data_IF_244855608808
#
_entry.id   IF_244855608808
#
_cell.length_a   1.000
_cell.length_b   1.000
_cell.length_c   1.000
_cell.angle_alpha   90.00
_cell.angle_beta   90.00
_cell.angle_gamma   90.00
#
_symmetry.space_group_name_H-M   'P 1'
#
loop_
_entity.id
_entity.type
_entity.pdbx_description
1 polymer ?
#
# COMPACT_ATOMS: atom_id res chain seq x y z
N UNK A 1 6.27 59.10 19.04
CA UNK A 1 7.47 58.58 18.47
C UNK A 1 7.08 56.62 18.98
N UNK A 2 5.88 56.33 18.10
CA UNK A 2 5.16 54.94 18.49
C UNK A 2 6.29 53.98 17.82
N UNK A 3 6.74 53.00 18.85
CA UNK A 3 7.62 51.92 18.15
C UNK A 3 6.57 50.40 17.91
N UNK A 4 5.97 50.24 16.76
CA UNK A 4 5.10 49.21 15.88
C UNK A 4 5.91 48.49 16.52
N UNK A 5 5.22 47.21 17.57
CA UNK A 5 5.53 46.00 17.53
C UNK A 5 5.08 44.99 16.36
N UNK A 6 6.20 43.93 16.09
CA UNK A 6 6.42 43.30 14.51
C UNK A 6 5.84 42.27 15.40
N UNK A 7 4.29 41.93 14.62
CA UNK A 7 3.43 41.36 14.50
C UNK A 7 3.86 39.94 13.69
N UNK A 8 4.55 38.95 14.83
CA UNK A 8 4.74 37.62 13.84
C UNK A 8 3.56 37.14 12.78
N UNK A 9 3.71 37.14 11.97
CA UNK A 9 2.51 36.41 11.12
C UNK A 9 2.80 35.10 11.10
N UNK A 10 2.46 34.30 12.05
CA UNK A 10 2.00 32.77 12.19
C UNK A 10 1.26 32.84 10.85
N UNK A 11 2.06 32.48 9.65
CA UNK A 11 0.86 32.14 8.33
C UNK A 11 0.50 30.86 8.74
N UNK A 12 -0.50 30.40 8.72
CA UNK A 12 -1.27 29.22 8.87
C UNK A 12 -1.23 28.30 7.64
N UNK A 13 -0.39 27.33 7.95
CA UNK A 13 0.01 26.53 6.68
C UNK A 13 -1.04 26.48 5.99
N UNK A 14 -1.47 26.79 5.03
CA UNK A 14 -2.37 26.50 3.89
C UNK A 14 -2.66 25.34 3.70
N UNK A 15 -3.24 24.72 4.61
CA UNK A 15 -4.09 23.07 4.40
C UNK A 15 -3.89 22.82 2.78
N UNK A 16 -2.87 22.55 1.71
CA UNK A 16 -3.23 22.32 0.70
C UNK A 16 -4.34 20.98 0.41
N UNK A 17 -5.52 20.71 -0.54
CA UNK A 17 -6.30 20.16 -0.65
C UNK A 17 -5.63 18.54 -1.13
N UNK A 18 -4.50 18.28 -1.44
CA UNK A 18 -3.91 17.55 -1.37
C UNK A 18 -2.86 17.13 -0.54
N UNK A 19 -3.49 15.67 0.09
CA UNK A 19 -2.41 15.16 0.55
C UNK A 19 -1.07 15.38 0.92
N UNK A 20 -0.27 15.34 1.61
CA UNK A 20 1.08 14.74 1.63
C UNK A 20 1.28 13.18 1.48
N UNK A 21 2.87 12.52 0.95
CA UNK A 21 2.40 11.15 0.97
C UNK A 21 2.38 10.27 1.51
N UNK A 22 2.69 10.75 2.54
CA UNK A 22 2.87 10.12 4.34
C UNK A 22 1.06 10.08 5.04
N UNK A 23 0.26 11.01 4.68
CA UNK A 23 -0.92 11.41 5.51
C UNK A 23 -1.66 10.51 4.21
N UNK A 24 -1.31 10.87 3.04
CA UNK A 24 -2.07 9.86 2.19
C UNK A 24 -2.20 7.89 2.23
N UNK A 25 -1.28 8.04 2.16
CA UNK A 25 -0.81 6.53 2.81
C UNK A 25 -1.73 5.90 3.76
N UNK A 26 -1.64 6.65 4.95
CA UNK A 26 -2.70 6.36 6.25
C UNK A 26 -3.87 6.58 5.83
N UNK A 27 -4.40 7.08 5.07
CA UNK A 27 -5.51 7.16 4.49
C UNK A 27 -5.88 6.25 3.82
N UNK A 28 -5.42 5.90 2.78
CA UNK A 28 -5.55 4.15 2.62
C UNK A 28 -5.30 3.16 3.27
N UNK A 29 -4.91 3.43 4.09
CA UNK A 29 -4.85 1.99 5.15
C UNK A 29 -6.13 1.96 6.16
N UNK A 30 -6.70 3.40 6.10
CA UNK A 30 -7.89 3.49 7.00
C UNK A 30 -8.99 3.26 6.14
N UNK A 31 -9.07 3.36 4.89
CA UNK A 31 -10.05 2.98 3.76
C UNK A 31 -10.27 1.00 4.02
N UNK A 32 -8.73 0.59 4.01
CA UNK A 32 -9.05 -0.83 4.25
C UNK A 32 -9.40 -1.20 5.49
N UNK A 33 -9.10 -0.48 6.68
CA UNK A 33 -9.86 -0.74 8.11
C UNK A 33 -11.25 -0.56 7.79
N UNK A 34 -11.97 0.12 7.25
CA UNK A 34 -13.23 0.50 7.16
C UNK A 34 -13.96 -0.06 6.01
N UNK A 35 -12.47 -0.65 4.79
CA UNK A 35 -13.70 -1.80 4.37
C UNK A 35 -14.19 -2.95 4.78
N UNK A 36 -12.93 -3.72 5.53
CA UNK A 36 -13.22 -5.09 6.61
C UNK A 36 -14.59 -4.47 7.51
N UNK A 37 -14.53 -3.40 7.86
CA UNK A 37 -15.56 -3.47 8.89
C UNK A 37 -17.27 -3.10 8.30
N UNK A 38 -17.32 -2.62 7.10
CA UNK A 38 -18.26 -2.40 6.42
C UNK A 38 -19.16 -3.50 5.08
N UNK A 39 -19.88 -3.36 4.48
CA UNK A 39 -20.21 -3.72 3.34
C UNK A 39 -19.66 -3.34 2.41
N UNK A 40 -19.02 -1.92 2.37
CA UNK A 40 -18.26 -1.09 1.04
C UNK A 40 -16.82 -1.94 0.77
N UNK A 41 -16.79 -2.28 -1.12
CA UNK A 41 -15.59 -2.51 -0.99
C UNK A 41 -14.68 -1.30 -1.36
N UNK A 42 -14.58 -0.75 -0.56
CA UNK A 42 -13.10 0.77 -0.87
C UNK A 42 -12.08 0.55 -0.82
N UNK A 43 -11.57 -0.74 -0.18
CA UNK A 43 -10.19 -1.46 0.65
C UNK A 43 -9.58 -1.88 -1.10
N UNK A 44 -9.98 -2.39 -1.60
CA UNK A 44 -9.59 -3.51 -2.84
C UNK A 44 -8.99 -2.01 -3.61
N UNK A 45 -9.74 -0.98 -3.95
CA UNK A 45 -9.05 0.10 -4.78
C UNK A 45 -7.39 0.86 -3.74
N UNK A 46 -7.92 0.43 -2.17
CA UNK A 46 -6.85 1.72 -1.55
C UNK A 46 -5.55 0.50 -1.90
N UNK A 47 -5.67 -0.74 -1.67
CA UNK A 47 -4.47 -1.84 -1.81
C UNK A 47 -3.79 -1.54 -3.22
N UNK A 48 -4.63 -1.17 -4.40
CA UNK A 48 -4.45 -0.68 -5.82
C UNK A 48 -3.47 0.70 -6.02
N UNK A 49 -4.11 1.33 -5.35
CA UNK A 49 -3.35 2.25 -5.06
C UNK A 49 -1.91 2.06 -4.01
N UNK A 50 -1.10 1.28 -3.21
CA UNK A 50 -0.43 0.85 -2.19
C UNK A 50 0.34 0.39 -3.72
N UNK A 51 0.09 -0.36 -4.47
CA UNK A 51 0.80 -1.05 -5.22
C UNK A 51 1.75 -0.38 -6.19
N UNK A 52 0.57 1.24 -7.10
CA UNK A 52 1.13 1.69 -7.38
C UNK A 52 2.17 2.66 -6.93
N UNK A 53 1.66 2.97 -5.53
CA UNK A 53 3.35 3.75 -4.25
C UNK A 53 4.51 3.33 -4.66
N UNK A 54 3.89 1.57 -4.71
CA UNK A 54 5.33 0.46 -3.88
C UNK A 54 5.75 0.51 -5.61
N UNK A 55 5.23 0.65 -6.55
CA UNK A 55 6.31 0.38 -7.67
C UNK A 55 6.95 2.20 -7.91
N UNK A 56 6.46 3.30 -7.71
CA UNK A 56 7.12 4.52 -7.55
C UNK A 56 8.16 4.43 -6.49
N UNK A 57 8.35 3.89 -5.33
CA UNK A 57 8.58 4.28 -4.30
C UNK A 57 10.46 3.42 -4.51
N UNK A 58 9.70 2.40 -4.82
CA UNK A 58 11.23 1.25 -4.95
C UNK A 58 11.82 1.26 -6.24
N UNK A 59 11.26 1.98 -7.09
CA UNK A 59 12.06 2.61 -8.63
C UNK A 59 13.15 3.77 -8.34
N UNK A 60 12.08 4.56 -7.73
CA UNK A 60 13.16 5.30 -6.86
C UNK A 60 13.92 4.85 -6.46
N UNK A 61 13.85 4.80 -4.87
CA UNK A 61 15.05 3.62 -3.97
C UNK A 61 16.16 3.18 -4.95
N UNK A 62 15.67 1.88 -5.99
CA UNK A 62 16.70 1.47 -6.83
C UNK A 62 17.70 2.12 -7.28
N UNK A 63 16.73 2.96 -8.23
CA UNK A 63 18.01 4.22 -8.69
C UNK A 63 18.64 4.92 -7.62
N UNK A 64 18.21 5.51 -6.91
CA UNK A 64 19.14 6.51 -5.94
C UNK A 64 20.26 6.13 -4.97
N UNK A 65 19.79 4.55 -5.01
CA UNK A 65 20.81 3.94 -3.49
C UNK A 65 21.04 2.47 -4.23
N UNK A 66 20.78 1.57 -5.02
CA UNK A 66 21.04 0.36 -5.49
C UNK A 66 21.35 -0.21 -7.03
N UNK A 67 21.60 0.92 -7.92
CA UNK A 67 21.62 0.87 -9.09
C UNK A 67 23.36 -0.01 -9.42
N UNK A 68 23.75 -0.84 -10.28
CA UNK A 68 25.05 -1.38 -10.39
C UNK A 68 24.95 -3.00 -9.87
N UNK A 69 25.81 -3.32 -9.45
CA UNK A 69 26.07 -4.56 -8.83
C UNK A 69 25.65 -4.55 -7.10
N UNK A 70 24.57 -3.48 -6.87
CA UNK A 70 24.18 -3.84 -5.47
C UNK A 70 22.81 -4.72 -5.61
N UNK A 71 22.14 -4.92 -6.26
CA UNK A 71 20.78 -5.44 -6.39
C UNK A 71 20.51 -6.52 -5.08
N UNK A 72 21.72 -7.12 -4.45
CA UNK A 72 21.77 -7.86 -3.61
C UNK A 72 21.41 -7.48 -2.21
N UNK A 73 21.60 -6.14 -2.22
CA UNK A 73 21.58 -5.71 -1.18
C UNK A 73 19.87 -4.33 -1.42
N UNK A 74 19.84 -4.01 -2.76
CA UNK A 74 18.05 -4.11 -2.88
C UNK A 74 16.98 -5.08 -2.32
N UNK A 75 17.60 -5.87 -2.37
CA UNK A 75 16.74 -6.99 -2.11
C UNK A 75 16.30 -7.36 -0.59
N UNK A 76 17.79 -7.81 -0.20
CA UNK A 76 17.74 -7.49 1.73
C UNK A 76 17.06 -6.26 1.99
N UNK A 77 17.23 -4.59 1.54
CA UNK A 77 16.54 -3.99 1.92
C UNK A 77 15.30 -4.01 1.99
N UNK A 78 14.73 -4.50 0.78
CA UNK A 78 12.81 -4.84 0.65
C UNK A 78 12.82 -5.79 1.67
N UNK A 79 13.27 -7.33 1.67
CA UNK A 79 12.98 -8.20 2.62
C UNK A 79 12.79 -7.91 3.64
N UNK A 80 14.08 -7.13 4.48
CA UNK A 80 14.03 -6.98 5.46
C UNK A 80 13.18 -5.48 5.67
N UNK A 81 12.64 -4.66 4.87
CA UNK A 81 11.76 -3.71 5.05
C UNK A 81 9.60 -4.36 5.67
N UNK A 82 9.89 -5.52 5.52
CA UNK A 82 8.41 -6.26 5.48
C UNK A 82 8.83 -7.45 6.64
N UNK A 83 9.30 -8.06 6.30
CA UNK A 83 9.67 -9.21 6.87
C UNK A 83 9.57 -9.62 8.61
N UNK A 84 10.46 -8.90 8.57
CA UNK A 84 10.09 -8.86 10.36
C UNK A 84 9.25 -8.27 11.65
N UNK A 85 8.70 -7.58 10.77
CA UNK A 85 6.92 -7.14 11.78
C UNK A 85 5.83 -7.85 10.89
N UNK A 86 6.18 -8.26 9.86
CA UNK A 86 5.52 -9.00 9.20
C UNK A 86 5.42 -10.44 10.07
N UNK A 87 5.64 -11.19 10.47
CA UNK A 87 6.28 -12.51 11.48
C UNK A 87 6.17 -12.14 13.04
N UNK A 88 6.20 -11.00 13.59
CA UNK A 88 6.10 -10.83 14.70
C UNK A 88 4.64 -11.05 14.72
N UNK A 89 3.90 -9.90 13.78
CA UNK A 89 2.46 -9.98 13.67
C UNK A 89 1.39 -10.91 13.62
N UNK A 90 2.26 -12.15 12.60
CA UNK A 90 1.41 -13.20 12.08
C UNK A 90 1.61 -14.14 13.42
N UNK A 91 2.70 -14.12 14.00
CA UNK A 91 2.90 -15.25 15.19
C UNK A 91 1.94 -14.82 16.26
N UNK A 92 1.84 -13.48 16.79
CA UNK A 92 1.21 -13.18 17.61
C UNK A 92 -0.54 -13.30 17.27
N UNK A 93 -0.78 -12.69 16.10
CA UNK A 93 -2.07 -13.25 15.77
C UNK A 93 -2.45 -14.71 15.49
N UNK A 94 -1.41 -15.87 15.06
CA UNK A 94 -2.16 -17.03 14.48
C UNK A 94 -2.18 -17.41 16.26
N UNK A 95 -0.97 -16.70 17.62
CA UNK A 95 -1.53 -17.75 19.19
C UNK A 95 -2.94 -16.62 19.17
N UNK A 96 -2.97 -15.90 18.98
CA UNK A 96 -4.06 -14.80 19.48
C UNK A 96 -5.71 -15.71 19.53
N UNK A 97 -5.56 -16.25 17.39
CA UNK A 97 -6.29 -16.53 17.28
C UNK A 97 -6.92 -17.70 17.32
N UNK A 98 -5.74 -18.80 17.68
CA UNK A 98 -6.02 -20.17 18.15
C UNK A 98 -5.32 -20.79 16.99
N UNK A 99 -4.69 -20.11 16.03
CA UNK A 99 -4.46 -20.75 14.69
C UNK A 99 -3.01 -20.91 13.92
N UNK A 100 -2.39 -21.44 15.26
CA UNK A 100 -0.90 -22.10 15.22
C UNK A 100 -0.81 -22.56 14.27
N UNK A 101 -1.61 -24.22 14.15
CA UNK A 101 -1.62 -25.16 13.63
C UNK A 101 -1.55 -25.02 12.18
N UNK A 102 -2.42 -23.44 11.53
CA UNK A 102 -2.35 -23.85 10.30
C UNK A 102 -1.03 -23.05 9.45
N UNK A 103 -0.14 -23.00 10.39
CA UNK A 103 0.68 -21.73 9.51
C UNK A 103 1.39 -22.80 8.79
N UNK A 104 1.53 -22.54 7.74
CA UNK A 104 2.75 -23.10 6.36
C UNK A 104 4.16 -22.83 6.61
N UNK A 105 4.95 -23.37 5.99
CA UNK A 105 5.97 -22.47 5.22
C UNK A 105 6.12 -21.18 4.75
N UNK A 106 4.85 -21.25 3.97
CA UNK A 106 4.63 -19.32 3.29
C UNK A 106 4.57 -18.47 4.28
N UNK A 107 4.03 -19.04 5.60
CA UNK A 107 3.94 -17.71 6.51
C UNK A 107 5.57 -17.37 7.28
N UNK A 108 6.39 -18.20 6.82
CA UNK A 108 7.94 -18.32 6.89
C UNK A 108 8.40 -17.73 6.19
N UNK A 109 8.26 -17.42 4.71
CA UNK A 109 8.90 -16.74 3.73
C UNK A 109 7.84 -15.32 3.03
N UNK A 110 7.01 -15.15 3.56
CA UNK A 110 5.83 -14.85 2.63
C UNK A 110 5.10 -14.59 1.45
N UNK A 111 6.18 -15.20 1.01
CA UNK A 111 6.01 -15.69 -0.94
C UNK A 111 5.27 -16.86 -0.72
N UNK A 112 4.06 -16.30 -1.76
CA UNK A 112 2.82 -17.90 -1.93
C UNK A 112 1.87 -17.44 -1.20
N UNK A 113 1.52 -17.00 -0.37
CA UNK A 113 0.67 -16.73 0.77
C UNK A 113 -0.63 -16.21 0.17
N UNK A 114 -0.53 -15.64 -0.48
CA UNK A 114 -1.94 -15.15 -1.83
C UNK A 114 -2.38 -16.29 -2.40
N UNK A 115 -2.05 -17.40 -2.49
CA UNK A 115 -2.11 -18.85 -3.86
C UNK A 115 -2.62 -19.67 -2.31
N UNK A 116 -1.77 -19.64 -1.12
CA UNK A 116 -2.27 -21.02 -0.54
C UNK A 116 -3.11 -20.87 0.93
N UNK A 117 -3.27 -19.29 0.85
CA UNK A 117 -4.49 -19.35 2.12
C UNK A 117 -4.16 -19.39 3.22
N UNK A 118 -3.41 -19.57 4.01
CA UNK A 118 -3.37 -19.94 5.06
C UNK A 118 -2.70 -18.69 6.09
N UNK A 119 -3.48 -17.99 6.54
CA UNK A 119 -2.67 -15.93 6.69
C UNK A 119 -3.83 -16.05 8.10
N UNK A 120 -2.92 -16.02 9.29
CA UNK A 120 -3.22 -15.54 10.26
C UNK A 120 -3.97 -14.22 10.22
N UNK A 121 -2.82 -13.15 9.32
CA UNK A 121 -3.31 -11.73 9.36
C UNK A 121 -4.73 -11.29 9.00
N UNK A 122 -5.11 -12.34 7.79
CA UNK A 122 -5.88 -12.36 7.12
C UNK A 122 -5.73 -11.50 5.82
N UNK A 123 -4.55 -10.50 5.45
CA UNK A 123 -4.29 -8.80 4.31
C UNK A 123 -3.12 -9.58 4.41
N UNK A 124 -2.02 -10.63 4.45
CA UNK A 124 -1.02 -10.70 3.97
C UNK A 124 -0.74 -10.78 2.02
N UNK A 125 -1.73 -11.52 1.68
CA UNK A 125 -2.16 -11.81 0.14
C UNK A 125 -1.36 -10.48 -0.20
N UNK A 126 -1.35 -8.94 -0.27
CA UNK A 126 -1.24 -8.25 -0.90
C UNK A 126 0.64 -7.78 -1.12
N UNK A 127 1.04 -8.13 0.11
CA UNK A 127 2.06 -8.32 0.66
C UNK A 127 2.92 -9.25 0.54
N UNK A 128 2.45 -10.05 -0.03
CA UNK A 128 3.11 -11.22 -0.98
C UNK A 128 3.49 -10.72 -2.30
N UNK A 129 2.63 -10.60 -2.93
CA UNK A 129 2.36 -9.81 -4.43
C UNK A 129 3.41 -8.58 -4.80
N UNK A 130 3.33 -8.00 -3.44
CA UNK A 130 4.03 -6.38 -3.11
C UNK A 130 6.15 -7.72 -3.21
N UNK A 131 6.75 -8.41 -2.81
CA UNK A 131 7.64 -8.91 -2.68
C UNK A 131 8.06 -9.51 -3.80
N UNK A 132 7.52 -10.47 -4.09
CA UNK A 132 7.44 -10.77 -5.54
C UNK A 132 7.64 -9.63 -6.63
N UNK A 133 6.78 -8.71 -6.99
CA UNK A 133 7.55 -6.80 -7.61
C UNK A 133 8.60 -6.54 -7.45
N UNK A 134 9.16 -6.98 -5.99
CA UNK A 134 10.65 -6.23 -5.46
C UNK A 134 11.74 -7.12 -6.22
N UNK A 135 11.60 -8.67 -6.09
CA UNK A 135 12.27 -9.74 -7.14
C UNK A 135 12.39 -9.13 -8.38
N UNK A 136 10.98 -9.26 -9.06
CA UNK A 136 11.31 -8.40 -10.55
C UNK A 136 11.72 -7.17 -10.86
N UNK A 137 11.51 -5.84 -9.83
CA UNK A 137 11.82 -4.96 -9.95
C UNK A 137 13.07 -4.25 -11.15
N UNK A 138 14.34 -4.83 -10.78
CA UNK A 138 15.65 -4.54 -11.19
C UNK A 138 15.35 -4.38 -12.78
N UNK A 139 14.87 -5.68 -13.17
CA UNK A 139 14.49 -6.07 -14.97
C UNK A 139 13.73 -5.21 -15.46
N UNK A 140 12.30 -5.59 -14.68
CA UNK A 140 11.28 -4.88 -14.93
C UNK A 140 12.07 -3.06 -15.52
N UNK A 141 12.32 -2.31 -14.43
CA UNK A 141 13.20 -0.76 -14.06
C UNK A 141 14.19 -0.71 -15.76
N UNK A 142 14.58 -2.11 -15.75
CA UNK A 142 15.88 -1.93 -16.75
C UNK A 142 15.25 -1.84 -18.25
N UNK A 143 14.22 -2.43 -18.30
CA UNK A 143 13.02 -2.48 -19.84
C UNK A 143 12.47 -1.23 -19.87
N UNK A 144 11.62 -0.73 -18.73
CA UNK A 144 10.69 0.28 -18.51
C UNK A 144 11.78 1.74 -18.90
N UNK A 145 13.15 1.84 -18.47
CA UNK A 145 14.09 3.42 -18.81
C UNK A 145 14.01 3.32 -20.75
N UNK A 146 14.36 1.66 -20.40
CA UNK A 146 14.82 1.55 -22.46
C UNK A 146 13.52 1.99 -23.49
N UNK A 147 12.50 1.13 -23.22
CA UNK A 147 11.35 0.94 -24.14
C UNK A 147 10.28 1.00 -23.08
N UNK A 148 9.72 2.39 -22.15
CA UNK A 148 8.36 2.29 -21.77
C UNK A 148 7.24 1.98 -22.30
N UNK A 149 6.63 2.40 -23.48
CA UNK A 149 5.36 1.53 -24.11
C UNK A 149 5.69 0.11 -24.43
N UNK A 150 6.76 -0.25 -24.73
CA UNK A 150 6.58 -1.46 -24.74
C UNK A 150 6.73 -2.62 -23.49
N UNK A 151 7.13 -1.95 -22.74
CA UNK A 151 7.19 -2.52 -21.11
C UNK A 151 5.86 -2.72 -20.79
N UNK A 152 5.06 -0.92 -21.09
CA UNK A 152 3.55 -1.14 -20.99
C UNK A 152 2.63 -1.96 -21.53
N UNK A 153 2.97 -2.44 -22.51
CA UNK A 153 2.08 -3.10 -23.14
C UNK A 153 2.52 -4.58 -22.73
N UNK A 154 3.60 -4.98 -22.47
CA UNK A 154 3.91 -6.30 -22.02
C UNK A 154 3.66 -6.63 -20.78
N UNK A 155 3.91 -5.33 -19.59
CA UNK A 155 2.80 -5.35 -18.64
C UNK A 155 1.07 -5.74 -18.18
N UNK A 156 0.94 -5.19 -19.21
CA UNK A 156 -1.03 -5.47 -19.83
C UNK A 156 -1.02 -6.92 -19.95
N UNK A 157 -0.54 -7.52 -20.99
CA UNK A 157 -0.40 -8.45 -21.65
C UNK A 157 0.15 -9.95 -20.42
N UNK A 158 1.10 -9.50 -19.56
CA UNK A 158 1.38 -10.08 -18.44
C UNK A 158 -0.03 -10.30 -17.38
N UNK A 159 -0.11 -8.93 -17.17
CA UNK A 159 -1.91 -8.99 -16.18
C UNK A 159 -2.59 -9.77 -16.89
N UNK A 160 -3.08 -9.75 -18.37
CA UNK A 160 -4.06 -10.96 -18.48
C UNK A 160 -3.84 -12.28 -18.28
N UNK A 161 -2.57 -12.37 -18.65
CA UNK A 161 -1.78 -14.02 -18.30
C UNK A 161 -2.06 -14.62 -16.82
N UNK A 162 -1.27 -13.19 -16.36
CA UNK A 162 -2.13 -13.67 -14.33
C UNK A 162 -3.07 -13.72 -13.89
N UNK A 163 -4.45 -12.36 -14.43
CA UNK A 163 -6.00 -12.69 -14.03
C UNK A 163 -6.03 -14.27 -14.92
N UNK A 164 -5.72 -14.55 -16.11
CA UNK A 164 -5.87 -15.92 -16.56
C UNK A 164 -5.26 -17.39 -15.37
N UNK A 165 -4.39 -17.03 -14.66
CA UNK A 165 -3.89 -17.70 -13.99
C UNK A 165 -4.34 -18.26 -12.68
N UNK A 166 -4.94 -16.47 -12.33
CA UNK A 166 -5.96 -16.81 -11.23
C UNK A 166 -7.48 -16.85 -11.20
N UNK A 167 -8.34 -17.23 -12.23
CA UNK A 167 -9.34 -17.47 -12.47
C UNK A 167 -9.15 -18.95 -13.04
N UNK A 168 -7.92 -19.47 -13.67
CA UNK A 168 -8.49 -20.97 -13.66
C UNK A 168 -7.63 -22.12 -12.70
N UNK A 169 -6.70 -21.01 -12.22
CA UNK A 169 -6.00 -22.27 -11.41
C UNK A 169 -6.46 -21.90 -9.56
N UNK A 170 -6.44 -20.53 -9.34
CA UNK A 170 -5.98 -19.78 -8.12
C UNK A 170 -5.10 -19.32 -7.68
N UNK A 171 -4.16 -19.05 -8.46
CA UNK A 171 -2.77 -19.01 -8.20
C UNK A 171 -2.63 -17.08 -8.60
N UNK A 172 -2.71 -16.78 -7.54
CA UNK A 172 -1.98 -15.33 -7.40
C UNK A 172 -0.74 -14.79 -7.42
N UNK A 173 -0.52 -14.07 -8.62
CA UNK A 173 0.96 -13.53 -8.51
C UNK A 173 0.82 -11.84 -9.11
N UNK A 174 1.99 -11.28 -8.59
CA UNK A 174 2.45 -10.35 -9.44
C UNK A 174 2.10 -9.90 -10.63
N UNK A 175 2.07 -11.13 -11.54
CA UNK A 175 1.49 -10.71 -13.11
C UNK A 175 0.54 -9.74 -13.06
N UNK A 176 -0.81 -10.68 -12.38
CA UNK A 176 -1.82 -9.86 -12.39
C UNK A 176 -1.93 -8.40 -12.07
N UNK A 177 -1.03 -7.83 -11.19
CA UNK A 177 -1.37 -6.29 -10.64
C UNK A 177 0.00 -5.42 -11.46
N UNK A 178 0.90 -6.67 -12.22
CA UNK A 178 1.65 -5.29 -12.75
C UNK A 178 1.77 -4.73 -13.38
N UNK A 179 0.22 -4.46 -14.15
CA UNK A 179 0.34 -3.37 -15.05
C UNK A 179 0.04 -1.66 -13.47
N UNK A 180 -0.30 -2.09 -12.53
CA UNK A 180 -0.42 -1.05 -12.09
C UNK A 180 0.60 -0.39 -10.79
N UNK A 181 1.61 -1.42 -10.84
CA UNK A 181 3.18 -0.96 -10.21
C UNK A 181 3.97 -0.64 -11.22
N UNK A 182 3.68 -0.88 -13.00
CA UNK A 182 4.68 -0.71 -13.62
C UNK A 182 4.35 1.07 -13.81
N UNK A 183 2.67 1.61 -13.92
CA UNK A 183 2.14 2.78 -14.18
C UNK A 183 2.96 3.51 -12.45
N UNK A 184 3.22 3.21 -11.72
CA UNK A 184 3.74 4.02 -9.94
C UNK A 184 5.40 3.91 -11.00
N UNK A 185 5.93 3.13 -11.38
CA UNK A 185 7.47 2.66 -11.58
C UNK A 185 7.36 3.90 -12.78
N UNK A 186 6.81 4.16 -13.85
CA UNK A 186 6.47 4.81 -14.73
C UNK A 186 6.60 6.70 -14.38
N UNK A 187 5.58 6.91 -13.72
CA UNK A 187 5.89 7.83 -12.89
C UNK A 187 7.06 8.47 -12.42
N UNK A 188 7.78 8.08 -11.93
CA UNK A 188 9.23 7.86 -11.14
C UNK A 188 9.87 8.13 -12.70
N UNK A 189 9.79 7.46 -13.46
CA UNK A 189 10.97 7.59 -14.67
C UNK A 189 10.46 8.45 -15.44
N UNK A 190 9.49 8.83 -15.66
CA UNK A 190 8.88 10.07 -16.35
C UNK A 190 9.02 11.18 -16.03
N UNK A 191 9.35 10.99 -14.47
CA UNK A 191 9.56 12.40 -13.66
C UNK A 191 8.06 13.04 -13.82
N UNK A 192 7.23 12.69 -13.71
CA UNK A 192 6.12 13.22 -13.95
C UNK A 192 5.51 14.08 -12.90
N UNK A 193 5.23 14.94 -12.73
CA UNK A 193 4.94 16.04 -12.07
C UNK A 193 3.88 17.17 -12.67
N UNK A 194 2.76 16.47 -12.18
CA UNK A 194 1.41 17.51 -12.67
C UNK A 194 1.04 18.38 -11.75
N UNK A 195 0.53 19.27 -12.12
CA UNK A 195 0.19 20.80 -11.07
C UNK A 195 -0.69 20.70 -10.24
N UNK A 196 -1.05 21.43 -9.29
CA UNK A 196 -2.48 21.76 -8.33
C UNK A 196 -3.52 21.48 -9.16
N UNK A 197 -3.91 22.17 -10.35
CA UNK A 197 -5.05 22.60 -11.11
C UNK A 197 -5.11 20.80 -11.63
N UNK A 198 -4.40 19.68 -12.09
CA UNK A 198 -4.64 18.71 -12.61
C UNK A 198 -4.54 17.80 -11.55
N UNK A 199 -4.32 17.99 -10.38
CA UNK A 199 -4.55 17.06 -9.65
C UNK A 199 -6.01 17.17 -8.65
N UNK A 200 -6.67 18.49 -9.01
CA UNK A 200 -8.05 18.71 -8.50
C UNK A 200 -9.01 18.70 -9.50
N UNK A 201 -8.72 18.48 -10.80
CA UNK A 201 -9.26 17.99 -11.66
C UNK A 201 -9.57 16.17 -11.71
N UNK A 202 -8.17 16.10 -11.29
CA UNK A 202 -8.49 14.54 -11.09
C UNK A 202 -9.08 13.71 -9.81
N UNK A 203 -8.82 14.75 -8.70
CA UNK A 203 -9.57 14.27 -7.85
C UNK A 203 -10.92 14.49 -8.13
N UNK A 204 -11.72 15.21 -8.70
CA UNK A 204 -12.79 15.73 -9.25
C UNK A 204 -13.34 14.52 -9.94
N UNK A 205 -12.94 14.05 -11.10
CA UNK A 205 -12.77 13.21 -11.73
C UNK A 205 -13.46 11.74 -11.13
N UNK A 206 -12.26 11.61 -10.47
CA UNK A 206 -12.42 10.16 -9.20
C UNK A 206 -13.66 10.43 -8.03
N UNK A 207 -13.91 11.47 -7.98
CA UNK A 207 -15.11 11.33 -6.99
C UNK A 207 -16.33 11.22 -7.88
N UNK A 208 -16.74 11.83 -8.97
CA UNK A 208 -17.48 11.31 -10.12
C UNK A 208 -17.83 9.84 -10.89
N UNK A 209 -16.65 9.38 -10.48
CA UNK A 209 -16.55 7.63 -11.08
C UNK A 209 -17.10 6.82 -9.86
N UNK A 210 -16.35 7.34 -9.13
CA UNK A 210 -16.84 6.88 -7.12
C UNK A 210 -18.02 6.79 -7.28
N UNK A 211 -18.94 8.01 -7.52
CA UNK A 211 -20.48 8.08 -7.43
C UNK A 211 -20.84 7.37 -8.45
N UNK A 212 -20.68 7.21 -9.60
CA UNK A 212 -20.88 6.16 -10.79
C UNK A 212 -20.80 4.43 -10.17
N UNK A 213 -19.57 4.34 -9.57
CA UNK A 213 -19.39 3.24 -9.02
C UNK A 213 -20.02 2.99 -8.21
N UNK A 214 -20.30 3.49 -7.43
CA UNK A 214 -21.56 3.36 -5.70
C UNK A 214 -22.84 2.96 -6.31
N UNK A 215 -23.21 3.37 -7.37
CA UNK A 215 -24.38 2.52 -8.06
C UNK A 215 -24.60 1.17 -8.67
N UNK A 216 -23.07 0.59 -8.72
CA UNK A 216 -23.19 -0.61 -9.70
C UNK A 216 -22.54 -1.98 -8.17
N UNK A 217 -22.78 -3.03 -8.93
CA UNK A 217 -22.09 -4.20 -7.80
C UNK A 217 -20.72 -3.77 -6.97
N UNK A 218 -20.12 -3.73 -7.70
CA UNK A 218 -18.58 -3.28 -7.53
C UNK A 218 -18.38 -2.40 -6.25
N UNK A 219 -19.13 -2.00 -5.80
CA UNK A 219 -19.00 -0.47 -4.38
C UNK A 219 -19.69 -1.75 -3.81
N UNK A 220 -20.53 -3.00 -3.42
CA UNK A 220 -21.37 -3.85 -2.42
C UNK A 220 -20.53 -5.09 -2.11
N UNK A 221 -19.63 -5.57 -1.27
CA UNK A 221 -19.21 -6.88 -0.98
C UNK A 221 -20.44 -7.77 -0.77
N UNK A 222 -21.82 -7.36 -0.94
CA UNK A 222 -22.61 -8.56 -0.80
C UNK A 222 -23.58 -8.51 -2.34
N UNK A 223 -22.75 -8.02 -3.33
CA UNK A 223 -23.61 -8.18 -4.60
C UNK A 223 -22.44 -8.99 -5.30
N UNK A 224 -22.97 -10.03 -6.28
CA UNK A 224 -21.48 -10.42 -7.04
C UNK A 224 -21.41 -9.67 -7.91
N UNK A 225 -20.02 -9.31 -8.59
CA UNK A 225 -19.68 -8.78 -9.31
C UNK A 225 -19.57 -9.19 -10.83
N UNK A 226 -20.27 -8.30 -11.99
CA UNK A 226 -20.30 -8.81 -13.06
C UNK A 226 -18.80 -9.50 -14.06
N UNK A 227 -17.80 -9.27 -13.48
CA UNK A 227 -16.61 -9.64 -13.80
C UNK A 227 -15.38 -9.17 -12.61
N UNK A 228 -14.32 -9.71 -12.91
CA UNK A 228 -13.04 -9.54 -11.87
C UNK A 228 -12.99 -8.29 -11.15
N UNK A 229 -13.24 -7.59 -10.21
CA UNK A 229 -12.84 -6.71 -9.26
C UNK A 229 -11.76 -6.13 -8.84
N UNK A 230 -10.55 -6.93 -9.44
CA UNK A 230 -9.44 -5.91 -9.60
C UNK A 230 -9.29 -5.54 -10.72
N UNK A 231 -9.86 -6.17 -12.19
CA UNK A 231 -9.80 -5.30 -13.31
C UNK A 231 -10.81 -4.17 -13.28
N UNK A 232 -11.96 -4.46 -12.22
CA UNK A 232 -12.54 -2.72 -12.06
C UNK A 232 -11.89 -2.31 -11.22
N UNK A 233 -11.26 -2.41 -10.34
CA UNK A 233 -10.66 -1.32 -9.41
C UNK A 233 -9.13 -0.81 -10.15
N UNK A 234 -8.46 -1.13 -10.98
CA UNK A 234 -7.58 -0.92 -11.97
C UNK A 234 -7.99 0.04 -13.06
N UNK A 235 -9.09 0.46 -13.55
CA UNK A 235 -9.74 1.43 -13.84
C UNK A 235 -10.46 2.25 -13.23
N UNK A 236 -11.01 1.84 -12.09
CA UNK A 236 -11.23 2.89 -11.24
C UNK A 236 -10.42 3.83 -10.37
N UNK A 237 -9.06 3.39 -10.22
CA UNK A 237 -7.87 4.25 -9.68
C UNK A 237 -7.78 4.91 -10.98
N UNK A 238 -7.42 4.89 -12.18
CA UNK A 238 -7.07 5.89 -13.09
C UNK A 238 -7.20 7.15 -13.39
N UNK A 239 -8.37 7.82 -13.02
CA UNK A 239 -8.58 9.07 -12.74
C UNK A 239 -8.10 9.70 -11.37
N UNK A 240 -7.21 9.03 -10.50
CA UNK A 240 -6.70 9.60 -9.68
C UNK A 240 -5.58 9.92 -10.01
N UNK A 241 -4.68 8.96 -10.60
CA UNK A 241 -3.29 9.04 -10.66
C UNK A 241 -2.86 10.19 -10.68
N UNK A 242 -3.23 11.38 -11.62
CA UNK A 242 -2.68 12.65 -11.59
C UNK A 242 -2.56 13.53 -9.79
N UNK A 243 -3.78 13.37 -8.66
CA UNK A 243 -3.74 13.39 -7.77
C UNK A 243 -2.51 12.61 -6.71
N UNK A 244 -2.52 11.87 -6.72
CA UNK A 244 -1.37 10.75 -6.23
C UNK A 244 -0.06 11.16 -6.77
N UNK A 245 0.10 10.93 -8.12
CA UNK A 245 1.61 11.93 -8.58
C UNK A 245 2.34 13.03 -7.83
N UNK A 246 1.08 14.23 -8.13
CA UNK A 246 1.12 15.02 -7.67
C UNK A 246 1.60 15.10 -5.95
N UNK A 247 0.64 14.22 -5.26
CA UNK A 247 1.31 13.93 -3.60
C UNK A 247 2.33 13.64 -3.34
N UNK A 248 2.96 13.00 -4.43
CA UNK A 248 4.88 12.24 -4.47
C UNK A 248 5.59 13.62 -4.86
N UNK A 249 5.25 14.62 -5.15
CA UNK A 249 6.15 15.93 -5.46
C UNK A 249 5.95 16.86 -4.12
N UNK A 250 5.10 16.17 -3.38
CA UNK A 250 5.03 17.14 -1.97
C UNK A 250 6.10 16.83 -0.67
N UNK A 251 6.76 17.82 -0.15
CA UNK A 251 8.29 17.34 0.53
C UNK A 251 7.43 16.71 2.14
N UNK A 252 7.71 15.29 1.85
CA UNK A 252 7.28 15.18 3.44
C UNK A 252 8.20 15.31 4.47
N UNK A 253 7.60 16.09 5.75
CA UNK A 253 7.97 16.74 6.84
C UNK A 253 8.11 15.42 7.66
N UNK A 254 8.53 15.57 8.87
CA UNK A 254 9.20 14.80 9.79
C UNK A 254 7.67 14.36 10.05
N UNK A 255 6.52 14.91 10.59
CA UNK A 255 5.58 14.38 10.78
C UNK A 255 4.75 13.61 9.67
N UNK A 256 4.80 13.92 8.80
CA UNK A 256 4.41 13.07 7.25
C UNK A 256 4.44 11.89 7.37
N UNK A 257 6.18 11.73 7.38
CA UNK A 257 7.16 10.60 7.78
C UNK A 257 6.68 9.73 8.42
N UNK A 258 6.18 10.07 9.71
CA UNK A 258 5.38 9.08 10.65
C UNK A 258 4.23 8.97 10.23
N UNK A 259 3.38 9.56 9.80
CA UNK A 259 1.66 9.40 9.72
C UNK A 259 2.19 7.97 8.26
N UNK A 260 2.77 8.11 7.09
CA UNK A 260 3.59 7.74 6.11
C UNK A 260 3.80 5.95 6.61
N UNK A 261 4.30 6.20 8.22
CA UNK A 261 5.34 4.83 8.64
C UNK A 261 3.71 3.78 9.37
N UNK A 262 3.52 4.87 9.98
CA UNK A 262 1.85 4.38 10.81
C UNK A 262 0.98 3.17 9.70
N UNK A 263 1.06 3.80 8.69
CA UNK A 263 0.58 2.67 7.84
C UNK A 263 0.08 1.36 7.60
N UNK A 264 2.07 1.19 7.63
CA UNK A 264 2.15 -0.28 7.83
C UNK A 264 1.76 -1.70 8.93
N UNK A 265 2.05 -1.07 9.92
CA UNK A 265 1.15 -1.04 10.89
C UNK A 265 0.13 -1.94 11.27
N UNK A 266 -0.75 -0.40 11.13
CA UNK A 266 -1.93 -0.16 11.06
C UNK A 266 -3.01 -1.58 9.65
N UNK A 267 -2.18 -1.65 8.96
CA UNK A 267 -2.46 -2.49 7.86
C UNK A 267 -1.95 -3.91 8.26
N UNK A 268 -1.24 -4.59 8.89
CA UNK A 268 -0.94 -5.36 9.63
C UNK A 268 -2.21 -5.93 10.69
N UNK A 269 -2.29 -4.95 11.60
CA UNK A 269 -2.74 -5.65 13.27
C UNK A 269 -4.28 -5.52 12.87
N UNK A 270 -4.98 -4.33 12.01
CA UNK A 270 -6.47 -4.37 11.59
C UNK A 270 -6.98 -5.50 11.86
N UNK A 271 -7.23 -6.37 10.66
CA UNK A 271 -7.88 -6.90 10.54
C UNK A 271 -7.76 -8.89 11.67
N UNK A 272 -6.51 -8.97 12.16
CA UNK A 272 -6.67 -10.21 13.58
C UNK A 272 -7.44 -8.95 14.69
N UNK A 273 -7.26 -8.09 14.81
CA UNK A 273 -8.57 -7.28 15.93
C UNK A 273 -9.62 -7.15 16.31
N UNK A 274 -10.03 -6.84 13.94
CA UNK A 274 -11.92 -7.12 13.74
C UNK A 274 -11.85 -8.63 14.27
N UNK A 275 -11.39 -9.75 13.76
CA UNK A 275 -11.60 -11.14 14.03
C UNK A 275 -11.97 -11.36 15.56
N UNK A 276 -10.39 -11.04 16.14
CA UNK A 276 -11.36 -11.21 17.71
C UNK A 276 -12.24 -10.17 18.49
N UNK A 277 -12.32 -8.82 17.65
CA UNK A 277 -13.52 -8.28 18.55
C UNK A 277 -14.84 -8.77 17.88
N UNK A 278 -14.81 -8.87 16.94
CA UNK A 278 -16.34 -9.89 16.09
C UNK A 278 -16.41 -11.10 16.82
N UNK A 279 -15.60 -12.22 17.43
CA UNK A 279 -15.35 -13.14 17.83
C UNK A 279 -15.89 -12.83 19.63
N UNK A 280 -15.27 -11.96 20.19
CA UNK A 280 -15.87 -11.48 21.63
C UNK A 280 -17.29 -10.42 21.48
N UNK A 281 -17.38 -9.93 21.22
CA UNK A 281 -18.54 -8.37 20.69
C UNK A 281 -19.62 -8.88 19.90
N UNK A 282 -19.61 -9.58 18.66
CA UNK A 282 -20.51 -9.12 17.27
C UNK A 282 -20.17 -8.35 16.78
N UNK A 283 -20.89 -8.24 15.77
CA UNK A 283 -20.28 -6.75 14.53
C UNK A 283 -21.40 -6.04 15.17
N UNK A 284 -21.73 -5.63 15.84
CA UNK A 284 -21.80 -4.37 16.17
C UNK A 284 -21.56 -3.08 16.31
N UNK A 285 -22.46 -2.07 16.50
CA UNK A 285 -21.82 -0.63 16.45
C UNK A 285 -20.53 -0.68 17.65
N UNK A 286 -20.61 -0.78 19.05
CA UNK A 286 -19.54 -1.08 19.88
C UNK A 286 -18.27 -1.80 19.34
N UNK A 287 -18.31 -2.74 18.68
CA UNK A 287 -17.59 -4.02 18.69
C UNK A 287 -16.52 -3.48 17.53
N UNK A 288 -17.52 -2.55 16.56
CA UNK A 288 -16.58 -1.75 15.35
C UNK A 288 -15.73 -0.68 16.23
N UNK A 289 -15.98 0.29 17.24
CA UNK A 289 -15.41 1.03 17.55
C UNK A 289 -14.24 0.87 18.47
N UNK A 290 -15.12 -0.24 19.08
CA UNK A 290 -13.32 -0.70 20.55
C UNK A 290 -12.46 -1.18 19.10
N UNK A 291 -12.83 -2.01 17.61
CA UNK A 291 -11.67 -2.59 17.31
C UNK A 291 -11.13 -1.14 16.30
N UNK A 292 -11.19 -0.03 16.20
CA UNK A 292 -10.98 1.26 15.42
C UNK A 292 -9.72 1.95 16.81
N UNK A 293 -10.47 2.19 17.73
CA UNK A 293 -9.44 2.30 18.65
C UNK A 293 -8.07 0.95 19.50
N UNK A 294 -9.02 0.04 19.29
CA UNK A 294 -7.52 -0.98 19.42
C UNK A 294 -6.27 -1.26 18.20
N UNK A 295 -7.21 -0.91 16.92
CA UNK A 295 -5.80 -1.16 16.01
C UNK A 295 -5.42 0.03 16.04
N UNK A 296 -5.74 0.90 16.05
CA UNK A 296 -4.96 2.27 16.20
C UNK A 296 -4.21 2.54 17.16
N UNK A 297 -4.43 1.79 18.76
CA UNK A 297 -3.17 1.95 19.56
C UNK A 297 -2.51 0.85 19.32
N UNK A 298 -2.67 -0.38 18.80
CA UNK A 298 -1.95 -1.64 18.62
C UNK A 298 -0.80 -1.18 17.40
N UNK A 299 -1.61 -0.03 16.51
CA UNK A 299 -0.45 0.10 15.51
C UNK A 299 0.76 1.40 15.74
N UNK A 300 0.25 2.11 16.69
CA UNK A 300 1.04 3.31 17.11
C UNK A 300 2.06 2.67 18.04
N UNK A 301 1.69 1.28 18.90
CA UNK A 301 2.84 0.96 19.75
C UNK A 301 3.69 -0.19 19.04
N UNK A 302 2.72 -0.31 17.99
CA UNK A 302 3.88 -1.49 17.35
C UNK A 302 4.85 -0.58 16.43
N UNK A 303 4.36 0.50 16.07
CA UNK A 303 5.23 1.47 15.06
C UNK A 303 6.38 2.04 16.27
N UNK A 304 6.35 2.06 17.02
CA UNK A 304 7.38 2.87 18.39
C UNK A 304 8.07 1.87 18.70
N UNK A 305 7.29 0.25 18.78
CA UNK A 305 8.52 -0.29 19.45
C UNK A 305 9.25 -1.43 19.07
N UNK A 306 8.67 -1.70 17.96
CA UNK A 306 8.87 -2.91 16.66
C UNK A 306 9.53 -2.15 15.28
N UNK A 307 8.36 -1.42 14.42
CA UNK A 307 8.81 -1.09 13.09
C UNK A 307 9.86 -0.32 13.04
N UNK A 308 9.77 0.98 13.93
CA UNK A 308 10.58 2.13 13.77
C UNK A 308 12.09 1.26 14.34
N UNK A 309 12.27 0.79 15.58
CA UNK A 309 14.13 0.23 15.71
C UNK A 309 14.53 -1.02 14.26
N UNK A 310 13.29 -1.72 14.00
CA UNK A 310 13.97 -2.46 12.97
C UNK A 310 14.15 -2.20 11.86
N UNK A 311 13.39 -0.95 10.94
CA UNK A 311 14.03 -0.18 10.49
C UNK A 311 15.46 0.82 10.41
N UNK A 312 15.68 1.23 11.35
CA UNK A 312 17.06 1.77 11.77
C UNK A 312 17.79 0.46 11.62
N UNK A 313 17.60 -0.06 11.96
CA UNK A 313 18.53 -1.50 12.10
C UNK A 313 18.96 -1.66 10.31
N UNK A 314 17.68 -2.25 9.96
CA UNK A 314 17.32 -2.27 8.25
C UNK A 314 18.48 -0.95 7.11
N UNK A 315 18.31 0.46 7.43
CA UNK A 315 19.42 1.28 6.97
C UNK A 315 20.62 1.30 7.31
N UNK A 316 20.97 0.80 8.98
CA UNK A 316 22.21 0.59 9.04
C UNK A 316 23.03 -0.73 8.37
N UNK A 317 22.08 -1.39 8.07
CA UNK A 317 22.73 -2.82 7.68
C UNK A 317 23.03 -2.47 5.72
N UNK A 318 21.97 -2.19 5.18
CA UNK A 318 21.95 -1.78 3.59
C UNK A 318 22.08 -0.84 3.02
N UNK A 319 22.26 0.47 3.55
CA UNK A 319 22.31 1.71 3.38
C UNK A 319 23.49 2.92 3.47
N UNK A 320 24.02 1.71 4.64
CA UNK A 320 25.49 2.07 5.09
C UNK A 320 26.67 2.35 3.90
N UNK A 321 26.71 1.72 2.94
CA UNK A 321 27.69 1.86 1.90
C UNK A 321 27.91 2.36 0.58
N UNK A 322 26.47 3.43 0.95
CA UNK A 322 26.29 4.07 0.01
C UNK A 322 26.61 5.43 -0.08
N UNK A 323 27.21 6.28 0.18
CA UNK A 323 28.45 7.76 0.58
C UNK A 323 29.39 7.37 -0.33
#
# INVERSE_FOLDING_TARGET
>A
MGEARGVMQLSLPKLGLVAPPGAFRLMLAFAVVLSHMSGFDVGRLAVLLFFFLSGYWTARIYQEKFGGNRVGLYYLSRYWRIAPLFFIITVAAALARNQWDDMGWTNLTLLGIASWGYDPTGVSWSLDVELQFYLLLPLALAFLVRAPKVTLLASVVIGAFGWWLHERHDIVTVAKFLPVFMLGALTHVAAWKPGNRSAMLSLGAFIAMTAVTAATPFFRKSTPDPFDHDIWGMIWLLPLLPYVAHSLTIRSTSFDRHLGNLSYPLYLVHYPVIALMASAYGHGLPSKLATLVISVILAVLTYFLLDRPLDRIRVRVTERNSV
#
